data_IF_115264973635
#
_entry.id   IF_115264973635
#
_cell.length_a   1.000
_cell.length_b   1.000
_cell.length_c   1.000
_cell.angle_alpha   90.00
_cell.angle_beta   90.00
_cell.angle_gamma   90.00
#
_symmetry.space_group_name_H-M   'P 1'
#
loop_
_entity.id
_entity.type
_entity.pdbx_description
1 polymer ?
#
# COMPACT_ATOMS: atom_id res chain seq x y z
N UNK A 1 -6.40 11.17 17.78
CA UNK A 1 -6.90 10.84 16.38
C UNK A 1 -5.98 9.85 16.17
N UNK A 2 -5.89 8.64 15.83
CA UNK A 2 -4.66 7.45 15.62
C UNK A 2 -4.46 7.12 14.02
N UNK A 3 -3.80 8.05 13.74
CA UNK A 3 -3.01 8.07 12.52
C UNK A 3 -2.66 6.88 12.26
N UNK A 4 -3.16 5.63 11.74
CA UNK A 4 -2.74 4.10 11.65
C UNK A 4 -2.17 4.37 10.62
N UNK A 5 -1.08 4.37 9.48
CA UNK A 5 -0.50 3.91 8.30
C UNK A 5 -0.15 2.82 7.95
N UNK A 6 -0.82 1.95 7.55
CA UNK A 6 -0.75 0.52 6.97
C UNK A 6 -0.39 0.04 5.63
N UNK A 7 0.93 -0.42 5.42
CA UNK A 7 0.83 -1.35 3.90
C UNK A 7 1.06 -2.51 3.91
N UNK A 8 0.29 -2.86 2.81
CA UNK A 8 0.22 -4.63 3.09
C UNK A 8 0.83 -4.69 1.01
N UNK A 9 1.55 -5.46 1.56
CA UNK A 9 2.16 -5.57 0.08
C UNK A 9 1.79 -6.86 -0.58
N UNK A 10 1.26 -7.18 -1.55
CA UNK A 10 0.62 -8.12 -2.01
C UNK A 10 0.94 -8.42 -3.35
N UNK A 11 1.90 -9.29 -3.99
CA UNK A 11 2.46 -9.87 -5.12
C UNK A 11 3.44 -8.81 -5.27
N UNK A 12 2.77 -7.88 -6.48
CA UNK A 12 3.23 -6.89 -7.38
C UNK A 12 2.89 -5.92 -7.00
N UNK A 13 1.79 -5.44 -6.20
CA UNK A 13 1.52 -4.46 -5.88
C UNK A 13 1.37 -3.99 -4.06
N UNK A 14 1.34 -3.04 -3.66
CA UNK A 14 1.48 -2.55 -2.55
C UNK A 14 -0.26 -1.63 -2.34
N UNK A 15 -0.39 -1.78 -1.03
CA UNK A 15 -1.66 -1.28 -1.03
C UNK A 15 -1.54 -0.32 0.28
N UNK A 16 -1.94 0.88 0.51
CA UNK A 16 -1.66 2.08 1.18
C UNK A 16 -2.90 2.45 2.01
N UNK A 17 -2.89 2.45 3.45
CA UNK A 17 -3.99 2.94 3.60
C UNK A 17 -3.35 4.10 4.86
N UNK A 18 -4.02 5.08 4.90
CA UNK A 18 -3.75 6.22 5.29
C UNK A 18 -4.72 7.32 5.72
N UNK A 19 -5.05 8.17 6.63
CA UNK A 19 -6.08 9.20 6.58
C UNK A 19 -5.91 10.28 5.65
N UNK A 20 -6.97 11.39 5.35
CA UNK A 20 -7.17 12.12 4.71
C UNK A 20 -5.53 13.02 4.80
N UNK A 21 -4.69 12.65 4.23
CA UNK A 21 -3.58 13.70 4.61
C UNK A 21 -3.14 14.36 2.93
N UNK A 22 -3.02 15.48 3.02
CA UNK A 22 -2.68 16.39 1.39
C UNK A 22 -1.05 15.82 0.81
N UNK A 23 0.05 16.02 2.36
CA UNK A 23 1.38 15.80 1.74
C UNK A 23 1.33 14.64 1.36
N UNK A 24 0.82 13.61 2.28
CA UNK A 24 1.14 12.02 2.34
C UNK A 24 -0.11 11.99 0.45
N UNK A 25 -0.64 12.24 0.09
CA UNK A 25 -1.01 11.78 -0.95
C UNK A 25 -0.95 12.48 -2.40
N UNK A 26 -0.26 13.82 -2.15
CA UNK A 26 1.07 14.10 -2.91
C UNK A 26 1.76 13.42 -3.23
N UNK A 27 2.83 12.61 -1.98
CA UNK A 27 3.54 12.14 -2.32
C UNK A 27 3.32 10.64 -3.19
N UNK A 28 2.07 10.35 -3.04
CA UNK A 28 1.98 8.65 -3.56
C UNK A 28 1.86 8.76 -5.36
N UNK A 29 0.98 9.92 -5.30
CA UNK A 29 0.66 10.33 -6.62
C UNK A 29 2.04 10.64 -7.47
N UNK A 30 3.24 10.47 -6.92
CA UNK A 30 4.61 11.00 -7.82
C UNK A 30 4.93 9.73 -7.92
N UNK A 31 4.28 8.44 -7.89
CA UNK A 31 4.51 6.86 -8.22
C UNK A 31 3.75 6.45 -9.38
N UNK A 32 4.36 5.85 -10.54
CA UNK A 32 3.97 5.97 -11.44
C UNK A 32 3.22 4.86 -11.42
N UNK A 33 1.79 4.94 -12.00
CA UNK A 33 0.49 4.20 -11.65
C UNK A 33 0.11 4.50 -10.62
N UNK A 34 0.49 4.99 -9.57
CA UNK A 34 -0.45 4.88 -8.39
C UNK A 34 -1.77 5.74 -8.64
N UNK A 35 -3.12 4.70 -8.12
CA UNK A 35 -4.65 5.14 -8.56
C UNK A 35 -5.21 5.34 -6.53
N UNK A 36 -6.06 5.59 -6.59
CA UNK A 36 -6.60 5.85 -5.62
C UNK A 36 -8.10 4.40 -5.78
N UNK A 37 -8.16 3.68 -4.90
CA UNK A 37 -9.35 2.81 -4.94
C UNK A 37 -10.53 3.05 -3.90
N UNK A 38 -11.35 3.68 -4.67
CA UNK A 38 -12.59 4.32 -3.77
C UNK A 38 -13.51 2.70 -3.09
N UNK A 39 -13.39 1.58 -3.57
CA UNK A 39 -14.12 0.58 -3.24
C UNK A 39 -13.30 0.00 -1.60
N UNK A 40 -12.14 0.36 -1.68
CA UNK A 40 -11.08 -0.65 -0.61
C UNK A 40 -10.87 0.75 0.44
N UNK A 41 -10.85 2.37 0.14
CA UNK A 41 -10.69 3.56 0.68
C UNK A 41 -9.13 3.31 1.07
N UNK A 42 -8.18 2.67 -0.24
CA UNK A 42 -6.43 2.50 0.07
C UNK A 42 -6.14 3.07 -1.60
N UNK A 43 -4.97 3.64 -1.34
CA UNK A 43 -4.06 3.67 -2.86
C UNK A 43 -3.10 2.01 -3.30
N UNK A 44 -3.65 2.34 -4.44
CA UNK A 44 -2.73 1.22 -4.76
C UNK A 44 -1.78 1.60 -5.56
N UNK A 45 -0.23 1.17 -4.90
CA UNK A 45 0.95 1.45 -5.91
C UNK A 45 1.62 0.32 -6.55
N UNK A 46 1.98 -0.21 -7.99
CA UNK A 46 2.43 -0.91 -7.94
C UNK A 46 4.16 -1.31 -7.16
N UNK A 47 4.41 -2.62 -7.05
CA UNK A 47 6.19 -3.08 -6.13
C UNK A 47 6.61 -3.19 -7.15
N UNK A 48 7.62 -2.24 -8.29
CA UNK A 48 8.33 -1.95 -8.42
C UNK A 48 9.85 -1.75 -8.31
N UNK A 49 10.77 -2.33 -7.64
CA UNK A 49 11.96 -2.44 -7.77
C UNK A 49 12.28 -1.70 -6.25
N UNK A 50 11.67 -0.63 -6.11
CA UNK A 50 12.23 0.05 -5.14
C UNK A 50 11.33 1.12 -4.05
N UNK A 51 9.85 0.96 -4.73
CA UNK A 51 8.67 1.60 -4.41
C UNK A 51 8.45 1.14 -2.53
N UNK A 52 8.58 0.16 -2.42
CA UNK A 52 7.97 -0.45 -0.99
C UNK A 52 9.39 0.16 0.08
N UNK A 53 10.69 0.19 -0.60
CA UNK A 53 11.42 0.99 0.69
C UNK A 53 11.35 2.26 0.29
N UNK A 54 11.24 2.72 -0.85
CA UNK A 54 10.58 4.28 -0.40
C UNK A 54 9.47 5.07 0.43
N UNK A 55 8.31 3.95 0.38
CA UNK A 55 7.01 3.81 1.15
C UNK A 55 7.86 4.01 2.43
N UNK A 56 8.63 2.90 3.03
CA UNK A 56 8.67 2.70 3.98
C UNK A 56 9.76 3.76 5.03
N UNK A 57 10.56 4.22 3.88
CA UNK A 57 12.04 5.15 4.23
C UNK A 57 11.01 6.80 4.75
N UNK A 58 9.42 6.71 3.61
CA UNK A 58 8.80 8.50 4.17
C UNK A 58 8.35 8.38 5.19
N UNK A 59 7.49 6.94 4.85
CA UNK A 59 6.38 7.11 6.50
C UNK A 59 7.17 6.30 7.67
N UNK A 60 8.59 5.95 7.56
CA UNK A 60 9.35 5.58 8.42
C UNK A 60 8.75 5.62 9.91
N UNK A 61 8.86 6.36 11.05
CA UNK A 61 8.11 6.23 12.52
C UNK A 61 6.66 5.93 12.20
N UNK A 62 6.00 7.28 11.46
CA UNK A 62 4.34 7.01 10.87
C UNK A 62 4.06 5.80 10.69
N UNK A 63 5.00 5.05 9.80
CA UNK A 63 4.07 3.52 9.45
C UNK A 63 3.78 2.40 11.01
N UNK A 64 2.51 1.98 10.61
CA UNK A 64 2.40 1.90 11.74
C UNK A 64 2.49 0.02 11.96
N UNK A 65 2.72 -0.28 10.79
CA UNK A 65 2.79 -1.45 10.37
C UNK A 65 2.71 -2.16 8.81
N UNK A 66 3.26 -3.23 8.43
CA UNK A 66 3.64 -3.71 7.01
C UNK A 66 3.35 -4.76 7.29
N UNK A 67 2.05 -5.45 6.17
CA UNK A 67 1.44 -6.93 6.04
C UNK A 67 1.92 -7.50 4.72
N UNK A 68 2.03 -8.35 4.84
CA UNK A 68 2.32 -9.09 3.29
C UNK A 68 1.60 -10.33 3.39
N UNK A 69 0.61 -9.94 2.33
CA UNK A 69 -0.68 -10.78 2.55
C UNK A 69 -0.16 -11.59 1.51
N UNK A 70 -0.25 -13.11 0.97
CA UNK A 70 -0.37 -13.36 -0.35
C UNK A 70 -1.24 -13.66 -0.67
N UNK A 71 -1.00 -13.11 -2.59
CA UNK A 71 -2.33 -13.17 -3.42
C UNK A 71 -2.95 -14.68 -3.01
N UNK A 72 -4.19 -14.65 -2.58
CA UNK A 72 -4.22 -16.26 -2.27
C UNK A 72 -4.59 -16.93 -3.18
N UNK A 73 -3.80 -17.74 -2.82
CA UNK A 73 -3.83 -18.92 -3.96
C UNK A 73 -5.14 -19.15 -3.92
N UNK A 74 -5.48 -19.31 -4.76
CA UNK A 74 -6.38 -19.99 -5.12
C UNK A 74 -6.77 -21.03 -5.58
N UNK A 75 -6.52 -22.21 -4.03
CA UNK A 75 -6.13 -23.70 -4.46
C UNK A 75 -7.14 -23.73 -5.63
N UNK A 76 -6.72 -24.44 -6.56
CA UNK A 76 -7.32 -25.30 -7.52
C UNK A 76 -8.37 -26.11 -6.67
N UNK A 77 -9.09 -25.98 -6.51
CA UNK A 77 -10.66 -26.51 -5.93
C UNK A 77 -10.51 -28.28 -6.93
N UNK A 78 -10.01 -28.73 -6.28
CA UNK A 78 -10.09 -30.45 -6.46
C UNK A 78 -10.79 -30.37 -5.75
N UNK A 79 -12.11 -31.37 -6.81
CA UNK A 79 -12.87 -31.75 -6.69
C UNK A 79 -12.86 -33.05 -5.77
#
# INVERSE_FOLDING_TARGET
MDTTITIEVVGTRLFVQMPKNAADIQYIRSFSHAYWDRGAFRWIVPNYKRNLELLKTYFGERLTAVVYATPATVSPITD
#
